data_IF_075473087467
#
_entry.id   IF_075473087467
#
_cell.length_a   1.000
_cell.length_b   1.000
_cell.length_c   1.000
_cell.angle_alpha   90.00
_cell.angle_beta   90.00
_cell.angle_gamma   90.00
#
_symmetry.space_group_name_H-M   'P 1'
#
loop_
_entity.id
_entity.type
_entity.pdbx_description
1 polymer ?
#
# COMPACT_ATOMS: atom_id res chain seq x y z
N UNK A 1 20.10 4.75 -36.16
CA UNK A 1 20.46 5.41 -34.79
C UNK A 1 19.31 4.00 -34.01
N UNK A 2 20.05 3.10 -33.51
CA UNK A 2 18.60 2.10 -33.36
C UNK A 2 18.71 2.08 -31.84
N UNK A 3 17.19 2.36 -31.67
CA UNK A 3 16.54 2.53 -30.11
C UNK A 3 16.50 0.99 -29.60
N UNK A 4 17.27 1.02 -28.84
CA UNK A 4 17.35 -0.29 -27.94
C UNK A 4 16.23 -0.14 -26.31
N UNK A 5 15.18 -0.62 -26.67
CA UNK A 5 14.35 -0.52 -25.25
C UNK A 5 14.34 -2.41 -24.53
N UNK A 6 15.08 -2.39 -23.68
CA UNK A 6 15.25 -3.21 -23.20
C UNK A 6 14.18 -3.19 -22.36
N UNK A 7 12.53 -4.08 -22.01
CA UNK A 7 12.48 -4.81 -20.97
C UNK A 7 12.86 -5.41 -20.19
N UNK A 8 13.71 -5.05 -19.62
CA UNK A 8 14.21 -5.79 -17.71
C UNK A 8 12.93 -5.83 -17.41
N UNK A 9 11.81 -6.68 -17.11
CA UNK A 9 11.04 -6.39 -15.60
C UNK A 9 11.33 -6.27 -14.61
N UNK A 10 11.64 -4.96 -14.72
CA UNK A 10 12.08 -4.45 -13.07
C UNK A 10 10.99 -4.85 -12.32
N UNK A 11 10.81 -5.68 -11.30
CA UNK A 11 9.67 -6.31 -10.27
C UNK A 11 9.31 -5.09 -9.61
N UNK A 12 8.23 -4.38 -9.22
CA UNK A 12 8.07 -3.16 -8.49
C UNK A 12 8.28 -3.98 -7.12
N UNK A 13 9.56 -3.13 -6.65
CA UNK A 13 9.59 -3.50 -5.62
C UNK A 13 9.81 -2.08 -4.87
N UNK A 14 9.24 -1.64 -3.66
CA UNK A 14 9.44 -0.79 -2.68
C UNK A 14 10.73 -0.73 -2.43
N UNK A 15 11.33 0.63 -1.89
CA UNK A 15 12.13 1.19 -1.44
C UNK A 15 12.76 0.61 0.11
N UNK A 16 13.96 -0.39 0.29
CA UNK A 16 14.28 -0.45 1.68
C UNK A 16 14.44 0.62 2.42
N UNK A 17 14.98 0.32 4.17
CA UNK A 17 15.56 1.43 4.67
C UNK A 17 16.95 1.99 3.96
N UNK A 18 17.86 0.25 3.84
CA UNK A 18 18.94 0.61 3.64
C UNK A 18 19.38 1.76 2.10
N UNK A 19 18.27 1.37 0.80
CA UNK A 19 18.30 1.95 -0.22
C UNK A 19 17.55 3.73 -0.06
N UNK A 20 17.14 4.65 1.17
CA UNK A 20 16.92 5.73 1.68
C UNK A 20 17.91 6.10 2.42
N UNK A 21 18.95 4.83 2.80
CA UNK A 21 19.81 5.86 3.49
C UNK A 21 20.80 6.52 2.28
N UNK A 22 20.89 5.46 1.30
CA UNK A 22 22.18 5.62 0.14
C UNK A 22 21.75 7.05 -0.54
N UNK A 23 20.41 7.52 -0.91
CA UNK A 23 19.72 8.13 -1.38
C UNK A 23 20.23 9.71 -0.47
N UNK A 24 20.17 9.51 0.67
CA UNK A 24 20.04 11.12 1.81
C UNK A 24 21.97 10.79 1.40
N UNK A 25 22.83 9.76 1.61
CA UNK A 25 24.05 10.16 1.38
C UNK A 25 24.96 10.04 -0.37
N UNK A 26 24.18 10.23 -1.29
CA UNK A 26 24.12 10.81 -2.59
C UNK A 26 23.52 12.36 -2.72
N UNK A 27 22.68 12.48 -1.96
CA UNK A 27 22.05 13.86 -1.69
C UNK A 27 23.17 14.63 -1.31
N UNK A 28 23.79 13.97 -0.16
CA UNK A 28 25.03 14.94 0.66
C UNK A 28 26.20 14.98 -0.35
N UNK A 29 26.58 14.02 -0.99
CA UNK A 29 27.46 14.29 -2.20
C UNK A 29 26.84 14.97 -3.40
N UNK A 30 25.73 15.67 -3.33
CA UNK A 30 25.77 16.85 -4.44
C UNK A 30 25.25 15.80 -5.38
N UNK A 31 24.68 14.32 -5.61
CA UNK A 31 24.17 13.85 -6.81
C UNK A 31 22.47 14.50 -7.17
N UNK A 32 22.70 14.55 -8.50
CA UNK A 32 20.99 14.42 -8.44
C UNK A 32 19.74 13.61 -9.10
N UNK A 33 18.85 13.37 -8.50
CA UNK A 33 18.21 12.27 -8.96
C UNK A 33 18.36 10.91 -9.94
N UNK A 34 18.84 11.80 -11.00
CA UNK A 34 18.74 10.70 -12.30
C UNK A 34 20.01 10.17 -12.24
N UNK A 35 21.02 10.51 -11.16
CA UNK A 35 22.30 9.69 -11.17
C UNK A 35 22.17 8.92 -10.04
N UNK A 36 21.46 9.12 -8.75
CA UNK A 36 20.74 8.33 -8.14
C UNK A 36 19.74 6.84 -8.41
N UNK A 37 19.17 7.45 -9.39
CA UNK A 37 17.94 6.55 -9.79
C UNK A 37 19.51 5.30 -10.81
N UNK A 38 20.29 5.76 -11.44
CA UNK A 38 21.36 4.93 -12.11
C UNK A 38 22.20 4.04 -10.91
N UNK A 39 22.78 4.44 -10.01
CA UNK A 39 23.72 4.05 -9.37
C UNK A 39 22.84 3.13 -8.10
N UNK A 40 21.35 3.08 -7.96
CA UNK A 40 20.61 2.02 -7.51
C UNK A 40 20.07 1.35 -8.62
N UNK A 41 19.65 1.39 -9.95
CA UNK A 41 19.03 0.52 -10.37
C UNK A 41 17.47 0.80 -10.55
N UNK A 42 17.05 2.36 -9.67
CA UNK A 42 16.02 2.50 -9.61
C UNK A 42 15.68 3.01 -10.76
N UNK A 43 14.15 3.62 -11.17
CA UNK A 43 13.75 4.60 -12.02
C UNK A 43 13.59 5.53 -11.83
N UNK A 44 14.41 6.69 -12.11
CA UNK A 44 14.14 8.32 -12.03
C UNK A 44 12.85 8.83 -11.09
N UNK A 45 11.91 8.15 -11.67
CA UNK A 45 10.53 8.84 -10.79
C UNK A 45 10.22 8.34 -9.42
N UNK A 46 10.97 7.04 -9.37
CA UNK A 46 10.69 6.84 -8.12
C UNK A 46 11.43 7.57 -7.13
N UNK A 47 12.83 8.07 -7.47
CA UNK A 47 13.61 8.90 -6.63
C UNK A 47 13.15 10.07 -6.17
N UNK A 48 12.57 10.55 -7.51
CA UNK A 48 11.79 12.23 -7.08
C UNK A 48 10.43 12.02 -5.95
N UNK A 49 9.85 10.81 -6.50
CA UNK A 49 8.52 10.75 -5.57
C UNK A 49 8.90 10.41 -4.20
N UNK A 50 10.07 10.01 -3.89
CA UNK A 50 10.77 9.40 -2.32
C UNK A 50 11.08 10.32 -1.94
N UNK A 51 11.99 11.75 -2.68
CA UNK A 51 12.51 12.77 -1.88
C UNK A 51 11.73 13.68 -1.83
N UNK A 52 10.59 13.99 -2.68
CA UNK A 52 9.28 14.92 -2.26
C UNK A 52 9.06 14.18 -0.93
N UNK A 53 8.65 12.57 -0.93
CA UNK A 53 7.46 12.66 0.68
C UNK A 53 8.51 12.55 1.86
N UNK A 54 9.92 12.59 1.64
CA UNK A 54 11.09 12.34 2.82
C UNK A 54 11.29 13.82 2.92
N UNK A 55 11.00 14.17 2.28
CA UNK A 55 11.72 16.02 2.50
C UNK A 55 10.86 17.16 3.44
N UNK A 56 11.45 17.33 4.45
CA UNK A 56 11.20 18.04 5.34
C UNK A 56 11.65 19.49 5.32
N UNK A 57 10.85 20.44 5.44
CA UNK A 57 11.05 21.86 6.19
C UNK A 57 11.93 22.45 7.19
N UNK A 58 13.14 22.96 7.10
CA UNK A 58 13.81 23.36 8.30
C UNK A 58 13.99 24.91 8.65
N UNK A 59 14.05 25.03 9.90
CA UNK A 59 14.19 26.74 9.56
C UNK A 59 15.40 26.59 10.58
N UNK A 60 16.53 27.27 10.30
CA UNK A 60 17.97 27.44 11.14
C UNK A 60 18.04 29.21 11.35
N UNK A 61 18.33 29.53 12.76
CA UNK A 61 18.38 30.85 12.99
C UNK A 61 19.97 30.65 13.17
N UNK A 62 20.72 31.48 12.23
CA UNK A 62 21.98 31.97 11.87
C UNK A 62 21.69 33.36 12.23
N UNK A 63 22.46 33.94 12.90
CA UNK A 63 22.23 35.20 13.67
C UNK A 63 21.62 36.39 13.34
N UNK A 64 20.55 35.46 14.22
CA UNK A 64 19.42 36.39 14.51
C UNK A 64 18.49 36.14 12.89
N UNK A 65 18.85 36.20 11.45
CA UNK A 65 18.23 35.37 10.89
C UNK A 65 17.54 34.08 10.54
N UNK A 66 16.50 34.33 9.81
CA UNK A 66 15.58 32.75 10.12
C UNK A 66 15.70 32.04 8.47
N UNK A 67 16.64 31.00 8.18
CA UNK A 67 16.29 30.38 7.04
C UNK A 67 15.91 29.34 6.78
N UNK A 68 15.18 29.43 5.64
CA UNK A 68 14.44 28.01 5.52
C UNK A 68 14.94 27.60 4.43
N UNK A 69 14.98 25.92 4.81
CA UNK A 69 15.59 24.86 3.97
C UNK A 69 15.02 23.70 3.94
N UNK A 70 14.69 22.97 2.59
CA UNK A 70 14.26 21.78 2.36
C UNK A 70 14.82 20.89 2.13
N UNK A 71 15.23 19.69 3.16
CA UNK A 71 16.31 18.81 3.34
C UNK A 71 15.79 17.11 3.23
N UNK A 72 15.92 16.22 2.56
CA UNK A 72 15.76 15.12 2.44
C UNK A 72 15.96 14.02 3.83
N UNK A 73 14.69 13.63 4.84
CA UNK A 73 15.54 12.56 5.77
C UNK A 73 14.74 11.05 5.37
N UNK A 74 15.90 9.96 5.19
CA UNK A 74 15.38 9.35 5.14
C UNK A 74 14.23 8.34 5.84
N UNK A 75 14.54 8.74 7.60
CA UNK A 75 13.32 8.06 8.46
C UNK A 75 12.23 9.03 7.94
N UNK A 76 11.98 9.97 7.92
CA UNK A 76 11.07 11.48 7.05
C UNK A 76 10.22 9.66 6.04
N UNK A 77 10.75 10.18 5.03
CA UNK A 77 10.62 9.02 4.06
C UNK A 77 9.63 7.71 4.63
N UNK A 78 10.39 6.71 5.23
CA UNK A 78 10.20 5.30 6.16
C UNK A 78 9.04 5.72 6.79
N UNK A 79 8.60 6.77 7.81
CA UNK A 79 7.50 6.96 8.49
C UNK A 79 6.04 7.34 7.52
N UNK A 80 6.66 8.25 6.45
CA UNK A 80 5.51 8.37 5.22
C UNK A 80 4.89 7.00 4.73
N UNK A 81 5.81 6.58 4.24
CA UNK A 81 5.72 4.89 3.33
C UNK A 81 5.06 3.79 4.81
N UNK A 82 5.74 3.74 5.95
CA UNK A 82 5.04 2.79 7.14
C UNK A 82 3.43 3.88 6.96
N UNK A 83 2.92 4.72 7.24
CA UNK A 83 1.86 5.64 7.34
C UNK A 83 0.63 5.27 6.45
N UNK A 84 1.40 5.13 4.71
CA UNK A 84 0.57 5.14 4.12
C UNK A 84 0.35 3.55 3.85
N UNK A 85 1.41 2.85 4.31
CA UNK A 85 1.02 1.28 4.28
C UNK A 85 0.32 1.44 5.04
N UNK A 86 -0.20 1.13 6.25
CA UNK A 86 -1.41 0.95 7.66
C UNK A 86 -2.52 1.60 6.86
N UNK A 87 -2.72 2.19 6.17
CA UNK A 87 -3.63 3.10 5.23
C UNK A 87 -4.27 2.16 4.37
N UNK A 88 -3.44 1.13 3.42
CA UNK A 88 -3.84 0.57 2.05
C UNK A 88 -4.08 -0.66 2.77
N UNK A 89 -4.82 -1.18 3.92
CA UNK A 89 -5.13 -2.31 4.62
C UNK A 89 -6.87 -2.87 4.37
N UNK A 90 -7.32 -3.22 3.81
CA UNK A 90 -8.76 -3.75 3.53
C UNK A 90 -9.31 -3.38 5.04
N UNK A 91 -9.98 -2.06 5.18
CA UNK A 91 -10.74 -1.23 6.16
C UNK A 91 -12.22 -2.48 6.74
N UNK A 92 -12.78 -3.06 5.75
CA UNK A 92 -13.70 -3.76 5.87
C UNK A 92 -13.58 -4.89 6.67
N UNK A 93 -12.90 -5.80 7.01
CA UNK A 93 -12.08 -6.76 7.31
C UNK A 93 -12.40 -6.76 8.99
N UNK A 94 -12.40 -5.19 9.48
CA UNK A 94 -12.67 -5.63 10.97
C UNK A 94 -14.58 -5.53 10.92
N UNK A 95 -15.11 -5.36 10.08
CA UNK A 95 -16.48 -5.42 9.95
C UNK A 95 -16.84 -7.09 10.07
N UNK A 96 -16.23 -7.68 9.63
CA UNK A 96 -16.14 -9.45 9.45
C UNK A 96 -16.17 -9.73 10.65
N UNK A 97 -17.32 -10.37 10.95
CA UNK A 97 -17.73 -11.68 12.40
C UNK A 97 -16.17 -12.21 12.42
N UNK A 98 -15.92 -12.27 13.65
CA UNK A 98 -14.79 -13.45 14.81
C UNK A 98 -15.18 -14.50 14.28
N UNK A 99 -16.57 -14.76 14.10
CA UNK A 99 -17.20 -16.41 13.91
C UNK A 99 -16.67 -16.77 13.21
N UNK A 100 -16.79 -16.09 11.42
CA UNK A 100 -16.39 -16.70 10.01
C UNK A 100 -14.99 -16.70 9.57
N UNK A 101 -13.99 -16.21 10.54
CA UNK A 101 -12.63 -16.42 10.23
C UNK A 101 -12.41 -17.74 10.94
N UNK A 102 -12.88 -17.68 12.37
CA UNK A 102 -12.51 -19.43 12.71
C UNK A 102 -13.38 -20.39 11.87
N UNK A 103 -14.29 -20.28 12.01
CA UNK A 103 -14.94 -21.69 10.31
C UNK A 103 -14.29 -21.55 8.91
N UNK A 104 -13.38 -20.38 8.49
CA UNK A 104 -13.29 -20.33 7.71
C UNK A 104 -11.65 -20.85 7.69
N UNK A 105 -11.17 -20.80 8.58
CA UNK A 105 -9.75 -21.17 9.20
C UNK A 105 -9.75 -22.66 9.10
N UNK A 106 -10.49 -23.25 9.88
CA UNK A 106 -10.92 -24.71 9.88
C UNK A 106 -11.47 -25.34 8.86
N UNK A 107 -11.92 -24.90 7.94
CA UNK A 107 -12.49 -25.07 6.82
C UNK A 107 -11.19 -25.79 5.70
N UNK A 108 -10.86 -24.26 5.88
CA UNK A 108 -9.04 -24.45 4.75
C UNK A 108 -8.01 -24.81 5.30
N UNK A 109 -7.98 -25.26 6.81
CA UNK A 109 -7.18 -26.02 7.46
C UNK A 109 -6.96 -27.64 7.33
N UNK A 110 -8.75 -28.62 7.10
CA UNK A 110 -8.37 -29.30 6.82
C UNK A 110 -8.04 -30.51 5.90
N UNK A 111 -8.32 -31.65 6.36
CA UNK A 111 -7.46 -32.38 4.86
C UNK A 111 -8.03 -34.11 4.38
N UNK A 112 -8.81 -34.07 3.61
CA UNK A 112 -8.20 -33.47 2.45
C UNK A 112 -9.45 -32.09 2.11
N UNK A 113 -8.42 -31.12 1.81
CA UNK A 113 -9.40 -30.00 1.98
C UNK A 113 -10.38 -29.92 0.91
N UNK A 114 -11.89 -29.74 1.53
CA UNK A 114 -13.53 -30.16 0.88
C UNK A 114 -13.92 -28.64 0.37
N UNK A 115 -13.54 -27.84 0.51
CA UNK A 115 -13.97 -26.46 -0.07
C UNK A 115 -12.68 -25.26 -0.61
N UNK A 116 -13.05 -24.85 -1.87
CA UNK A 116 -12.19 -23.26 -2.10
C UNK A 116 -12.60 -22.13 -1.26
N UNK A 117 -12.14 -21.00 -1.17
CA UNK A 117 -12.51 -20.35 -0.72
C UNK A 117 -13.77 -19.41 -0.90
N UNK A 118 -14.19 -19.41 -2.25
CA UNK A 118 -15.59 -19.15 -2.63
C UNK A 118 -16.82 -19.69 -2.18
N UNK A 119 -16.53 -21.50 -2.19
CA UNK A 119 -17.48 -22.06 -2.06
C UNK A 119 -17.80 -22.52 -0.71
N UNK A 120 -16.73 -22.21 0.47
CA UNK A 120 -16.93 -21.67 2.14
C UNK A 120 -17.62 -20.76 1.54
N UNK A 121 -17.60 -19.47 1.52
CA UNK A 121 -18.14 -18.29 1.33
C UNK A 121 -19.63 -18.52 1.24
N UNK A 122 -19.95 -19.13 0.25
CA UNK A 122 -21.49 -19.52 -0.49
C UNK A 122 -22.39 -20.05 0.54
N UNK A 123 -21.35 -21.31 0.58
CA UNK A 123 -22.09 -22.05 2.06
C UNK A 123 -22.20 -21.32 3.28
N UNK A 124 -21.34 -20.31 3.64
CA UNK A 124 -21.41 -20.22 5.42
C UNK A 124 -22.78 -19.04 5.11
N UNK A 125 -22.98 -18.26 4.23
CA UNK A 125 -23.77 -17.51 3.74
C UNK A 125 -25.22 -17.98 3.87
N UNK A 126 -25.36 -19.13 3.39
CA UNK A 126 -26.61 -20.32 3.38
C UNK A 126 -26.97 -21.07 4.77
N UNK A 127 -25.86 -21.53 5.48
CA UNK A 127 -25.95 -21.29 6.84
C UNK A 127 -26.07 -20.73 8.14
N UNK A 128 -25.80 -19.23 7.88
CA UNK A 128 -26.26 -17.98 8.30
C UNK A 128 -27.53 -17.81 8.26
N UNK A 129 -28.00 -17.83 7.22
CA UNK A 129 -29.35 -17.49 6.80
C UNK A 129 -30.51 -18.41 7.27
N UNK A 130 -29.85 -19.75 7.38
CA UNK A 130 -30.56 -20.97 8.15
C UNK A 130 -30.82 -20.60 9.44
N UNK A 131 -29.67 -19.74 10.39
CA UNK A 131 -30.05 -19.95 11.91
C UNK A 131 -30.75 -18.66 12.34
N UNK A 132 -30.58 -17.77 11.17
CA UNK A 132 -31.19 -16.61 11.59
C UNK A 132 -33.00 -16.25 11.36
N UNK A 133 -33.36 -17.73 10.40
CA UNK A 133 -35.11 -17.35 10.05
C UNK A 133 -36.03 -16.43 9.59
N UNK A 134 -34.89 -15.17 9.18
CA UNK A 134 -35.04 -14.08 8.28
C UNK A 134 -36.16 -14.72 7.35
N UNK A 135 -37.17 -14.16 6.73
CA UNK A 135 -38.08 -14.34 5.70
C UNK A 135 -37.54 -13.57 4.78
N UNK A 136 -36.99 -14.27 3.28
CA UNK A 136 -36.61 -14.25 1.99
C UNK A 136 -36.39 -12.77 1.49
N UNK A 137 -35.78 -12.17 1.27
CA UNK A 137 -35.70 -10.91 0.79
C UNK A 137 -36.98 -10.31 -0.14
N UNK A 138 -38.06 -10.12 0.06
CA UNK A 138 -39.29 -9.57 -0.96
C UNK A 138 -38.32 -8.60 -1.70
N UNK A 139 -37.87 -8.82 -2.45
CA UNK A 139 -37.54 -7.89 -4.08
C UNK A 139 -38.45 -6.99 -4.05
N UNK A 140 -38.38 -5.64 -3.66
CA UNK A 140 -39.38 -4.67 -3.44
C UNK A 140 -38.68 -4.17 -4.82
N UNK A 141 -39.18 -4.85 -6.42
CA UNK A 141 -39.14 -4.29 -7.41
C UNK A 141 -39.54 -2.65 -7.37
N UNK A 142 -38.06 -2.08 -8.50
CA UNK A 142 -38.66 -0.63 -9.00
C UNK A 142 -40.02 0.08 -9.21
N UNK A 143 -39.11 1.59 -8.69
CA UNK A 143 -39.94 2.46 -9.04
C UNK A 143 -39.18 3.12 -9.62
N UNK A 144 -39.17 3.67 -11.08
CA UNK A 144 -39.02 4.40 -11.57
C UNK A 144 -39.94 5.61 -11.18
N UNK A 145 -39.16 6.54 -10.96
CA UNK A 145 -39.86 7.99 -10.93
C UNK A 145 -38.94 9.59 -10.41
N UNK A 146 -38.53 10.05 -10.94
CA UNK A 146 -38.78 10.90 -12.16
C UNK A 146 -37.27 12.13 -11.81
N UNK A 147 -37.26 12.95 -13.05
CA UNK A 147 -36.17 14.31 -12.96
C UNK A 147 -37.47 15.06 -12.28
#
# INVERSE_FOLDING_TARGET
>A
MSTNHSTKKSLYSHLSASERGEISAYLRMGKNPSEIARLLGRHRSTISREIKRGSVSQVQDKNGKRIYSTVYFPDSGQRVYETNRRKSAYHKLSYCSQTFFKELEKALKTKPRCHSVDSFVQTYRENIHWKLSLPPRQCIGTSKTDC
#
